data_IF_241477906963
#
_entry.id   IF_241477906963
#
_cell.length_a   1.000
_cell.length_b   1.000
_cell.length_c   1.000
_cell.angle_alpha   90.00
_cell.angle_beta   90.00
_cell.angle_gamma   90.00
#
_symmetry.space_group_name_H-M   'P 1'
#
loop_
_entity.id
_entity.type
_entity.pdbx_description
1 polymer ?
#
# COMPACT_ATOMS: atom_id res chain seq x y z
N UNK A 1 4.73 -44.76 -18.29
CA UNK A 1 5.91 -44.19 -18.34
C UNK A 1 5.18 -42.71 -18.93
N UNK A 2 5.41 -42.98 -20.07
CA UNK A 2 4.35 -41.33 -21.09
C UNK A 2 4.38 -40.60 -20.16
N UNK A 3 2.67 -40.90 -19.33
CA UNK A 3 2.32 -39.71 -18.73
C UNK A 3 3.21 -38.80 -17.52
N UNK A 4 3.77 -39.81 -17.21
CA UNK A 4 5.43 -38.90 -16.40
C UNK A 4 5.70 -37.75 -16.65
N UNK A 5 5.75 -38.10 -18.07
CA UNK A 5 6.82 -36.77 -19.00
C UNK A 5 5.74 -35.70 -18.85
N UNK A 6 4.72 -36.39 -19.26
CA UNK A 6 3.55 -34.81 -19.16
C UNK A 6 3.85 -34.56 -18.39
N UNK A 7 3.57 -34.78 -17.36
CA UNK A 7 3.75 -34.51 -15.80
C UNK A 7 4.71 -33.48 -15.40
N UNK A 8 5.92 -34.06 -15.93
CA UNK A 8 6.98 -33.03 -15.47
C UNK A 8 7.01 -31.91 -16.05
N UNK A 9 6.69 -32.06 -17.54
CA UNK A 9 6.33 -30.57 -18.42
C UNK A 9 5.18 -29.39 -17.88
N UNK A 10 3.92 -30.00 -17.13
CA UNK A 10 3.47 -29.22 -17.19
C UNK A 10 4.15 -28.69 -15.78
N UNK A 11 4.62 -29.24 -14.63
CA UNK A 11 4.97 -28.72 -13.91
C UNK A 11 5.85 -27.74 -13.92
N UNK A 12 6.73 -27.84 -15.17
CA UNK A 12 7.67 -26.59 -15.04
C UNK A 12 7.04 -25.41 -15.41
N UNK A 13 5.36 -25.49 -16.52
CA UNK A 13 5.19 -24.14 -17.14
C UNK A 13 4.50 -23.40 -15.72
N UNK A 14 4.07 -24.08 -14.88
CA UNK A 14 3.71 -23.73 -13.58
C UNK A 14 4.60 -23.17 -12.72
N UNK A 15 5.55 -23.27 -12.84
CA UNK A 15 6.70 -22.67 -12.05
C UNK A 15 7.73 -21.42 -12.63
N UNK A 16 7.25 -21.28 -13.89
CA UNK A 16 7.53 -20.32 -14.92
C UNK A 16 6.52 -19.16 -14.69
N UNK A 17 5.06 -19.47 -15.01
CA UNK A 17 4.30 -18.59 -14.57
C UNK A 17 4.13 -17.91 -13.00
N UNK A 18 5.26 -18.77 -11.91
CA UNK A 18 5.13 -18.21 -10.55
C UNK A 18 6.22 -16.73 -11.10
N UNK A 19 7.70 -17.33 -11.39
CA UNK A 19 8.26 -16.18 -11.57
C UNK A 19 7.74 -14.97 -12.72
N UNK A 20 6.82 -14.74 -12.90
CA UNK A 20 6.36 -13.24 -13.70
C UNK A 20 5.38 -12.40 -12.40
N UNK A 21 5.25 -12.85 -11.40
CA UNK A 21 4.84 -12.44 -10.61
C UNK A 21 5.40 -11.17 -9.65
N UNK A 22 6.51 -10.94 -9.90
CA UNK A 22 7.03 -9.98 -8.99
C UNK A 22 6.94 -8.61 -9.35
N UNK A 23 5.74 -8.49 -8.71
CA UNK A 23 4.85 -6.89 -9.23
C UNK A 23 5.63 -6.61 -8.08
N UNK A 24 6.41 -6.41 -7.95
CA UNK A 24 7.44 -5.51 -6.91
C UNK A 24 7.50 -3.89 -7.20
N UNK A 25 7.30 -3.58 -7.98
CA UNK A 25 7.60 -2.02 -8.47
C UNK A 25 6.85 -1.35 -8.19
N UNK A 26 5.35 -1.50 -7.56
CA UNK A 26 4.74 -1.25 -7.38
C UNK A 26 4.48 0.16 -6.69
N UNK A 27 5.11 0.10 -5.54
CA UNK A 27 5.90 0.88 -4.44
C UNK A 27 6.00 2.57 -5.05
N UNK A 28 6.31 2.46 -6.26
CA UNK A 28 6.63 4.14 -6.72
C UNK A 28 5.64 4.51 -7.78
N UNK A 29 5.32 5.63 -7.36
CA UNK A 29 4.15 6.66 -8.13
C UNK A 29 5.03 7.57 -9.00
N UNK A 30 3.99 6.82 -10.94
CA UNK A 30 4.92 8.08 -11.46
C UNK A 30 3.71 8.56 -12.36
N UNK A 31 2.40 8.57 -11.76
CA UNK A 31 1.18 9.78 -12.36
C UNK A 31 1.90 11.10 -12.79
N UNK A 32 1.77 11.66 -13.70
CA UNK A 32 1.98 13.07 -13.97
C UNK A 32 0.89 13.98 -13.57
N UNK A 33 1.58 14.92 -12.89
CA UNK A 33 0.65 15.65 -11.98
C UNK A 33 -0.94 16.24 -12.20
N UNK A 34 -0.56 16.46 -14.03
CA UNK A 34 -2.21 17.07 -14.27
C UNK A 34 -2.50 16.24 -14.51
N UNK A 35 -2.63 14.54 -14.06
CA UNK A 35 -3.54 13.43 -14.01
C UNK A 35 -3.78 13.33 -12.07
N UNK A 36 -3.60 13.96 -11.47
CA UNK A 36 -3.75 13.78 -9.98
C UNK A 36 -4.95 14.27 -9.14
N UNK A 37 -5.37 13.35 -8.59
CA UNK A 37 -6.83 13.93 -7.95
C UNK A 37 -6.40 14.77 -6.89
N UNK A 38 -7.49 15.82 -6.41
CA UNK A 38 -6.78 16.80 -5.35
C UNK A 38 -6.95 15.95 -4.18
N UNK A 39 -6.07 16.64 -2.94
CA UNK A 39 -6.26 16.13 -1.43
C UNK A 39 -7.51 16.19 -1.26
N UNK A 40 -8.71 16.80 -1.07
CA UNK A 40 -10.04 16.90 -1.46
C UNK A 40 -10.81 15.24 -1.19
N UNK A 41 -10.11 14.77 -2.74
CA UNK A 41 -10.33 14.14 -3.14
C UNK A 41 -10.23 12.52 -2.23
N UNK A 42 -8.98 12.69 -2.08
CA UNK A 42 -8.21 11.54 -1.06
C UNK A 42 -8.82 11.63 0.55
N UNK A 43 -9.60 12.94 0.69
CA UNK A 43 -9.65 12.57 2.45
C UNK A 43 -11.53 12.46 2.27
N UNK A 44 -11.62 12.34 0.80
CA UNK A 44 -13.25 12.07 0.73
C UNK A 44 -13.07 10.29 0.46
N UNK A 45 -12.35 10.23 -0.09
CA UNK A 45 -12.12 8.31 0.14
C UNK A 45 -11.71 7.75 1.31
N UNK A 46 -10.60 8.30 2.05
CA UNK A 46 -10.37 7.99 3.23
C UNK A 46 -11.71 8.26 4.42
N UNK A 47 -12.87 9.00 4.17
CA UNK A 47 -13.79 9.33 4.61
C UNK A 47 -14.78 8.03 4.57
N UNK A 48 -14.77 8.17 3.24
CA UNK A 48 -15.35 6.63 3.11
C UNK A 48 -15.15 5.02 3.39
N UNK A 49 -14.00 4.83 3.86
CA UNK A 49 -13.33 4.37 4.99
C UNK A 49 -13.20 4.05 5.97
N UNK A 50 -13.90 5.00 6.64
CA UNK A 50 -14.21 5.29 7.58
C UNK A 50 -12.48 5.99 8.77
N UNK A 51 -11.58 6.28 8.22
CA UNK A 51 -10.45 6.43 8.22
C UNK A 51 -10.29 7.70 8.57
N UNK A 52 -9.34 8.58 9.42
CA UNK A 52 -9.47 9.85 10.31
C UNK A 52 -7.97 10.52 10.06
N UNK A 53 -8.03 11.49 8.57
CA UNK A 53 -6.58 12.07 8.27
C UNK A 53 -5.86 12.42 9.33
N UNK A 54 -4.95 12.02 9.52
CA UNK A 54 -3.54 13.11 10.58
C UNK A 54 -2.80 14.14 10.10
N UNK A 55 -2.09 13.15 8.71
CA UNK A 55 -1.71 13.92 7.74
C UNK A 55 -1.85 13.53 6.65
N UNK A 56 -1.45 14.55 5.69
CA UNK A 56 -1.43 13.65 4.43
C UNK A 56 -0.02 14.88 3.90
N UNK A 57 0.60 13.96 2.84
CA UNK A 57 1.36 14.45 2.33
C UNK A 57 2.02 13.98 0.93
N UNK A 58 3.24 14.47 0.58
CA UNK A 58 3.29 14.07 -0.93
C UNK A 58 4.48 13.58 -0.39
N UNK A 59 5.06 12.33 -1.06
CA UNK A 59 6.07 11.19 -1.08
C UNK A 59 6.67 10.71 -2.05
N UNK A 60 7.38 10.65 -2.77
CA UNK A 60 8.09 9.41 -3.82
C UNK A 60 7.05 10.07 -4.98
N UNK A 61 7.06 10.78 -5.30
CA UNK A 61 4.95 10.68 -6.57
C UNK A 61 4.34 10.33 -6.00
N UNK A 62 3.98 9.38 -4.85
CA UNK A 62 2.80 9.59 -4.17
C UNK A 62 1.64 10.16 -2.99
N UNK A 63 0.96 10.17 -3.23
CA UNK A 63 0.15 10.37 -1.36
C UNK A 63 0.36 9.72 -0.03
N UNK A 64 1.20 10.59 1.02
CA UNK A 64 1.31 9.34 2.12
C UNK A 64 0.64 10.02 2.75
N UNK A 65 -0.44 9.27 3.65
CA UNK A 65 -1.18 9.58 4.34
C UNK A 65 -0.95 8.75 5.97
N UNK A 66 -1.22 9.59 7.18
CA UNK A 66 -1.17 9.00 8.49
C UNK A 66 -2.67 9.11 8.64
N UNK A 67 -3.10 7.92 9.49
CA UNK A 67 -4.36 8.12 9.57
C UNK A 67 -4.91 6.84 11.08
N UNK A 68 -6.07 6.87 11.53
CA UNK A 68 -6.19 6.40 12.16
C UNK A 68 -7.95 5.63 11.63
N UNK A 69 -7.77 4.43 12.17
CA UNK A 69 -9.61 3.48 11.26
C UNK A 69 -10.29 3.88 12.37
N UNK A 70 -11.46 2.76 11.97
CA UNK A 70 -12.77 2.98 12.65
C UNK A 70 -12.55 2.36 14.28
N UNK A 71 -11.45 1.54 13.91
CA UNK A 71 -11.11 1.05 15.86
C UNK A 71 -9.97 1.47 16.33
N UNK A 72 -9.46 2.63 15.89
CA UNK A 72 -9.27 3.52 16.83
C UNK A 72 -7.16 2.82 16.72
N UNK A 73 -6.59 2.18 15.35
CA UNK A 73 -5.63 1.74 15.06
C UNK A 73 -4.91 2.96 13.94
N UNK A 74 -3.47 3.02 14.18
CA UNK A 74 -3.03 3.93 13.52
C UNK A 74 -2.65 3.20 12.46
N UNK A 75 -2.70 4.04 11.01
CA UNK A 75 -1.71 3.34 9.97
C UNK A 75 -1.33 4.38 9.47
N UNK A 76 0.28 4.20 8.39
CA UNK A 76 0.45 4.77 7.42
C UNK A 76 -0.01 4.46 5.94
N UNK A 77 -0.42 5.09 4.87
CA UNK A 77 -0.68 4.22 3.93
C UNK A 77 0.06 4.64 2.87
N UNK A 78 0.14 4.61 1.51
CA UNK A 78 0.90 5.23 0.43
C UNK A 78 -0.22 5.09 -1.03
N UNK A 79 -0.48 6.31 -1.34
CA UNK A 79 -1.79 6.21 -2.01
C UNK A 79 -1.32 6.87 -3.76
N UNK A 80 -1.53 5.93 -4.42
CA UNK A 80 -1.66 6.24 -6.62
C UNK A 80 -2.40 7.58 -6.31
N UNK A 81 -1.39 8.56 -6.65
CA UNK A 81 -2.41 9.81 -6.81
C UNK A 81 -3.55 10.33 -8.00
N UNK A 82 -3.17 9.18 -8.97
CA UNK A 82 -4.17 9.44 -10.22
C UNK A 82 -5.47 8.45 -9.88
N UNK A 83 -5.41 7.17 -9.63
CA UNK A 83 -6.63 6.30 -9.12
C UNK A 83 -6.90 6.69 -7.71
N UNK A 84 -6.06 7.07 -6.75
CA UNK A 84 -6.63 6.56 -5.44
C UNK A 84 -6.55 5.43 -4.67
N UNK A 85 -5.99 4.22 -5.28
CA UNK A 85 -5.67 3.19 -4.94
C UNK A 85 -4.44 3.36 -3.68
N UNK A 86 -4.92 2.40 -2.71
CA UNK A 86 -3.83 2.38 -1.41
C UNK A 86 -2.19 1.39 -2.19
N UNK A 87 -1.53 2.07 -2.48
CA UNK A 87 -0.87 0.73 -2.80
C UNK A 87 0.19 0.19 -1.48
N UNK A 88 0.40 0.87 -0.27
CA UNK A 88 0.91 0.27 0.45
C UNK A 88 0.09 0.66 1.85
N UNK A 89 0.43 -0.28 2.83
CA UNK A 89 -0.48 0.04 4.20
C UNK A 89 0.12 -0.49 5.01
N UNK A 90 0.67 0.15 6.01
CA UNK A 90 1.29 -0.52 7.47
C UNK A 90 1.06 -0.12 8.66
N UNK A 91 1.21 -0.31 10.01
CA UNK A 91 1.00 0.42 11.04
C UNK A 91 1.98 1.37 11.17
N UNK A 92 1.53 2.35 11.38
CA UNK A 92 2.57 3.47 11.87
C UNK A 92 3.00 3.38 13.57
N UNK A 93 4.33 3.18 13.24
CA UNK A 93 5.23 2.65 14.30
C UNK A 93 6.03 3.67 15.13
N UNK A 94 5.43 4.90 14.35
CA UNK A 94 6.16 6.31 15.10
C UNK A 94 5.54 6.85 16.85
N UNK A 95 4.00 6.04 16.45
CA UNK A 95 2.99 6.53 17.88
C UNK A 95 3.87 5.62 18.82
N UNK A 96 4.21 4.00 18.24
CA UNK A 96 4.56 3.14 19.77
C UNK A 96 5.73 3.32 20.16
N UNK A 97 6.99 3.93 19.61
CA UNK A 97 8.08 4.33 20.20
C UNK A 97 7.95 5.51 21.18
N UNK A 98 6.40 6.89 20.18
CA UNK A 98 6.42 8.27 21.50
C UNK A 98 5.99 7.58 22.94
N UNK A 99 5.29 6.56 22.73
CA UNK A 99 3.84 6.24 23.88
C UNK A 99 4.92 5.20 24.44
N UNK A 100 5.83 4.27 24.01
CA UNK A 100 7.04 4.03 25.01
C UNK A 100 8.18 4.66 25.44
N UNK A 101 8.54 5.65 25.13
CA UNK A 101 9.25 6.79 25.73
C UNK A 101 8.58 7.41 27.02
N UNK A 102 7.33 7.71 26.47
CA UNK A 102 6.64 8.05 27.90
C UNK A 102 6.52 7.62 29.15
N UNK A 103 6.07 6.14 28.68
CA UNK A 103 5.71 5.43 29.77
C UNK A 103 7.18 4.39 30.24
N UNK A 104 8.22 5.10 29.76
CA UNK A 104 9.52 4.78 30.44
C UNK A 104 10.48 5.98 31.15
N UNK A 105 9.48 7.20 30.85
CA UNK A 105 10.21 8.46 31.86
C UNK A 105 8.77 8.39 32.59
#
# INVERSE_FOLDING_TARGET
>A
MKCNRALSQGLLVLLLGFAALPALAEEDCDAPLKRWQSRDAVRQMAAAQGWQIERLKIDDGCYEMRFTDAQGRRFKAKIDPETLKVLKLKPDEHQRERKSEREAS
#
